data_IF_395037545635
#
_entry.id   IF_395037545635
#
_cell.length_a   1.000
_cell.length_b   1.000
_cell.length_c   1.000
_cell.angle_alpha   90.00
_cell.angle_beta   90.00
_cell.angle_gamma   90.00
#
_symmetry.space_group_name_H-M   'P 1'
#
loop_
_entity.id
_entity.type
_entity.pdbx_description
1 polymer ?
#
# COMPACT_ATOMS: atom_id res chain seq x y z
N UNK A 1 23.47 1.46 -2.60
CA UNK A 1 23.49 2.90 -2.19
C UNK A 1 23.34 3.29 -0.95
N UNK A 2 24.34 4.18 -0.83
CA UNK A 2 24.27 4.41 0.95
C UNK A 2 22.85 5.77 1.67
N UNK A 3 22.37 4.69 2.65
CA UNK A 3 21.06 5.31 3.01
C UNK A 3 20.92 5.76 4.70
N UNK A 4 20.80 6.80 4.96
CA UNK A 4 20.45 7.27 6.40
C UNK A 4 19.17 7.20 6.59
N UNK A 5 18.64 6.72 7.66
CA UNK A 5 17.66 6.47 8.41
C UNK A 5 17.73 7.37 9.38
N UNK A 6 16.45 7.97 9.71
CA UNK A 6 16.71 8.82 11.13
C UNK A 6 15.25 8.59 11.84
N UNK A 7 15.46 7.59 12.60
CA UNK A 7 14.50 6.93 13.87
C UNK A 7 14.46 5.47 13.78
N UNK A 8 14.91 5.04 14.77
CA UNK A 8 14.64 3.32 14.84
C UNK A 8 13.24 3.02 15.35
N UNK A 9 12.41 3.87 15.41
CA UNK A 9 10.83 3.32 15.39
C UNK A 9 10.48 2.25 14.56
N UNK A 10 9.11 1.42 15.04
CA UNK A 10 8.57 0.62 13.83
C UNK A 10 8.77 1.08 12.38
N UNK A 11 8.38 2.20 12.12
CA UNK A 11 8.44 2.34 10.62
C UNK A 11 9.78 2.34 10.03
N UNK A 12 10.79 3.23 10.63
CA UNK A 12 12.42 3.42 10.44
C UNK A 12 12.84 1.80 10.64
N UNK A 13 12.94 0.88 11.89
CA UNK A 13 13.13 -0.67 11.92
C UNK A 13 12.86 -1.25 10.65
N UNK A 14 11.11 -1.44 10.32
CA UNK A 14 10.60 -2.05 9.29
C UNK A 14 11.84 -1.74 7.80
N UNK A 15 11.28 -0.07 7.29
CA UNK A 15 12.57 0.31 6.25
C UNK A 15 13.79 -0.33 6.18
N UNK A 16 14.50 -0.21 7.30
CA UNK A 16 15.91 -0.83 7.56
C UNK A 16 15.98 -1.95 6.95
N UNK A 17 14.79 -3.06 7.45
CA UNK A 17 14.87 -4.70 7.05
C UNK A 17 14.68 -4.78 5.99
N UNK A 18 13.49 -4.33 4.90
CA UNK A 18 13.23 -4.19 3.98
C UNK A 18 14.81 -3.69 2.81
N UNK A 19 15.07 -2.64 3.37
CA UNK A 19 16.31 -1.86 2.60
C UNK A 19 17.33 -2.86 2.08
N UNK A 20 17.94 -3.23 3.43
CA UNK A 20 19.12 -4.22 3.83
C UNK A 20 18.93 -5.58 2.74
N UNK A 21 17.80 -6.32 2.90
CA UNK A 21 17.79 -7.40 1.83
C UNK A 21 17.94 -7.17 0.63
N UNK A 22 17.91 -6.08 -0.08
CA UNK A 22 18.20 -5.43 -1.21
C UNK A 22 20.01 -4.50 -1.48
N UNK A 23 20.67 -5.63 -0.72
CA UNK A 23 22.18 -4.65 -1.50
C UNK A 23 22.51 -3.41 -1.16
N UNK A 24 22.11 -2.54 0.09
CA UNK A 24 22.18 -1.29 0.26
C UNK A 24 22.94 -1.31 1.25
N UNK A 25 23.77 -0.11 1.61
CA UNK A 25 24.57 0.56 2.83
C UNK A 25 23.80 1.29 3.84
N UNK A 26 23.27 0.49 4.52
CA UNK A 26 21.92 1.60 5.62
C UNK A 26 22.82 1.81 6.96
N UNK A 27 22.53 3.07 7.30
CA UNK A 27 23.15 3.73 8.90
C UNK A 27 21.84 4.37 9.48
N UNK A 28 21.42 3.87 10.58
CA UNK A 28 20.39 3.87 11.29
C UNK A 28 21.08 5.19 12.76
N UNK A 29 19.92 6.08 12.51
CA UNK A 29 20.62 7.57 13.67
C UNK A 29 19.10 7.36 14.54
N UNK A 30 19.51 6.93 16.17
CA UNK A 30 18.70 6.84 16.61
C UNK A 30 18.95 7.92 17.99
N UNK A 31 18.22 8.16 19.30
CA UNK A 31 18.55 9.09 20.43
C UNK A 31 18.49 7.72 21.34
N UNK A 32 17.68 6.57 21.01
CA UNK A 32 17.79 5.57 22.03
C UNK A 32 18.96 4.38 21.80
N UNK A 33 20.41 3.81 22.59
CA UNK A 33 21.16 3.31 22.17
C UNK A 33 20.49 1.83 21.83
N UNK A 34 19.69 1.87 22.90
CA UNK A 34 19.04 0.68 23.50
C UNK A 34 18.17 0.09 21.80
N UNK A 35 17.44 0.58 21.77
CA UNK A 35 16.95 -0.40 19.96
C UNK A 35 17.39 0.58 18.81
N UNK A 36 18.93 1.09 18.71
CA UNK A 36 19.81 0.87 18.01
C UNK A 36 20.83 -0.80 18.11
N UNK A 37 21.02 -0.82 19.25
CA UNK A 37 21.74 -2.18 19.44
C UNK A 37 21.00 -3.37 18.88
N UNK A 38 19.40 -3.07 19.43
CA UNK A 38 18.34 -4.71 19.26
C UNK A 38 18.68 -4.46 17.43
N UNK A 39 18.03 -3.49 16.83
CA UNK A 39 18.43 -3.59 15.41
C UNK A 39 19.75 -3.95 14.51
N UNK A 40 21.00 -3.58 15.40
CA UNK A 40 22.22 -3.55 14.62
C UNK A 40 22.71 -5.53 14.63
N UNK A 41 21.87 -6.52 15.90
CA UNK A 41 22.41 -7.64 16.28
C UNK A 41 21.29 -8.14 15.60
N UNK A 42 19.91 -7.86 14.54
CA UNK A 42 19.68 -8.44 13.94
C UNK A 42 19.48 -8.24 12.19
N UNK A 43 20.05 -6.90 11.73
CA UNK A 43 20.21 -6.46 10.62
C UNK A 43 21.67 -6.28 10.34
N UNK A 44 22.16 -6.44 9.47
CA UNK A 44 23.55 -5.81 8.86
C UNK A 44 23.08 -4.46 8.60
N UNK A 45 23.66 -3.73 9.70
CA UNK A 45 23.46 -2.26 9.34
C UNK A 45 24.27 -1.32 10.39
N UNK A 46 24.43 -0.10 9.99
CA UNK A 46 25.11 0.79 11.17
C UNK A 46 24.75 1.75 11.86
N UNK A 47 25.15 1.82 13.14
CA UNK A 47 24.22 2.35 13.92
C UNK A 47 24.92 3.52 14.43
N UNK A 48 24.09 5.05 14.40
CA UNK A 48 24.54 6.16 15.14
C UNK A 48 23.63 6.64 16.53
N UNK A 49 24.26 6.28 17.73
CA UNK A 49 23.76 7.39 18.51
C UNK A 49 23.90 8.70 18.50
N UNK A 50 22.25 9.26 18.84
CA UNK A 50 22.67 10.91 18.70
C UNK A 50 21.09 11.46 18.31
N UNK A 51 20.91 12.62 18.52
CA UNK A 51 19.70 13.40 17.93
C UNK A 51 20.32 13.93 16.08
N UNK A 52 19.26 13.44 15.26
CA UNK A 52 19.70 13.46 13.54
C UNK A 52 19.41 14.98 13.23
N UNK A 53 18.91 15.63 14.07
CA UNK A 53 18.91 17.39 13.78
C UNK A 53 20.33 18.21 14.37
N UNK A 54 20.91 17.52 15.13
CA UNK A 54 21.99 17.97 14.99
C UNK A 54 23.17 17.49 13.97
N UNK A 55 23.93 18.52 12.92
CA UNK A 55 24.57 18.30 12.13
C UNK A 55 26.42 17.36 12.28
N UNK A 56 26.90 17.32 13.45
CA UNK A 56 27.83 16.51 14.18
C UNK A 56 27.44 14.86 13.42
N UNK A 57 26.02 14.59 14.21
CA UNK A 57 25.31 13.36 14.18
C UNK A 57 25.28 12.79 12.93
N UNK A 58 24.60 13.66 11.82
CA UNK A 58 24.68 13.36 10.88
C UNK A 58 25.92 13.02 9.96
N UNK A 59 27.00 14.29 10.56
CA UNK A 59 28.07 13.89 9.41
C UNK A 59 29.33 12.35 10.15
N UNK A 60 28.67 12.23 11.53
CA UNK A 60 29.48 10.78 12.09
C UNK A 60 28.59 9.82 11.16
N UNK A 61 27.57 9.45 10.82
CA UNK A 61 26.86 8.57 10.12
C UNK A 61 26.75 8.53 8.32
N UNK A 62 27.60 9.57 8.18
CA UNK A 62 28.33 9.70 6.70
C UNK A 62 27.11 10.27 6.33
N UNK A 63 26.83 11.63 6.00
CA UNK A 63 26.20 12.21 5.39
C UNK A 63 26.66 13.26 3.96
N UNK A 64 27.55 13.44 4.05
CA UNK A 64 28.45 13.72 2.86
C UNK A 64 28.26 13.18 1.70
N UNK A 65 28.33 11.36 1.81
CA UNK A 65 28.58 10.51 0.77
C UNK A 65 26.95 9.64 0.73
N UNK A 66 25.80 10.29 1.66
CA UNK A 66 24.53 9.79 1.71
C UNK A 66 23.85 10.04 0.24
N UNK A 67 23.73 9.22 -0.27
CA UNK A 67 22.49 9.08 -1.67
C UNK A 67 21.11 9.56 -1.29
N UNK A 68 20.73 9.09 0.14
CA UNK A 68 19.28 9.35 0.62
C UNK A 68 19.51 9.51 2.11
N UNK A 69 18.38 10.32 2.42
CA UNK A 69 18.33 10.35 3.73
C UNK A 69 16.61 10.12 3.90
N UNK A 70 15.90 9.25 5.11
CA UNK A 70 14.96 8.84 5.25
C UNK A 70 14.64 9.46 6.79
N UNK A 71 13.65 10.25 6.74
CA UNK A 71 13.21 10.77 8.07
C UNK A 71 12.21 10.40 8.71
N UNK A 72 12.20 9.39 9.56
CA UNK A 72 11.34 8.44 9.98
C UNK A 72 10.98 8.71 11.51
N UNK A 73 11.39 9.75 12.37
CA UNK A 73 11.71 9.91 13.70
C UNK A 73 9.95 10.30 14.33
N UNK A 74 9.98 9.85 15.64
CA UNK A 74 8.59 9.99 15.99
C UNK A 74 7.61 11.71 16.33
N UNK A 75 8.87 12.62 15.63
CA UNK A 75 7.93 13.99 15.62
C UNK A 75 8.41 14.33 14.47
N UNK A 76 7.38 14.58 13.62
CA UNK A 76 7.32 15.94 12.36
C UNK A 76 8.58 16.35 12.34
N UNK A 77 8.60 17.97 13.15
CA UNK A 77 9.26 18.85 13.45
C UNK A 77 11.14 18.26 13.15
N UNK A 78 11.28 16.75 13.84
CA UNK A 78 12.47 16.31 13.72
C UNK A 78 12.76 15.54 12.47
N UNK A 79 11.87 15.88 11.36
CA UNK A 79 11.95 15.19 10.19
C UNK A 79 12.27 15.57 9.00
N UNK A 80 11.88 17.30 9.60
CA UNK A 80 11.66 18.37 8.69
C UNK A 80 13.06 19.08 8.45
N UNK A 81 13.63 19.35 9.67
CA UNK A 81 14.69 19.83 10.29
C UNK A 81 15.57 19.40 10.01
N UNK A 82 16.15 17.65 9.85
CA UNK A 82 16.93 16.92 9.25
C UNK A 82 17.03 17.03 8.04
N UNK A 83 15.91 16.97 7.31
CA UNK A 83 15.91 16.87 6.05
C UNK A 83 16.91 18.15 5.59
N UNK A 84 15.98 19.40 5.80
CA UNK A 84 16.71 21.12 6.08
C UNK A 84 18.05 20.87 5.57
N UNK A 85 18.61 20.61 6.75
CA UNK A 85 20.05 20.12 7.55
C UNK A 85 20.70 19.43 6.53
N UNK A 86 20.39 18.16 6.20
CA UNK A 86 20.86 17.27 4.69
C UNK A 86 20.83 17.95 3.74
N UNK A 87 20.01 18.86 3.29
CA UNK A 87 20.26 19.30 2.28
C UNK A 87 20.91 20.49 1.78
N UNK A 88 20.91 21.60 3.01
CA UNK A 88 22.23 22.66 3.00
C UNK A 88 23.67 22.84 3.37
N UNK A 89 23.85 21.43 4.51
CA UNK A 89 24.99 21.10 4.67
C UNK A 89 25.93 19.66 3.81
N UNK A 90 24.94 19.16 3.37
CA UNK A 90 25.68 18.00 3.51
C UNK A 90 25.11 17.51 1.79
N UNK A 91 24.39 18.30 1.01
CA UNK A 91 24.07 18.08 -0.30
C UNK A 91 23.05 16.95 -0.53
N UNK A 92 22.97 16.51 0.18
CA UNK A 92 22.22 14.86 0.36
C UNK A 92 20.75 15.05 -0.28
N UNK A 93 21.31 14.15 -1.89
CA UNK A 93 20.55 13.89 -3.14
C UNK A 93 19.13 14.19 -3.11
N UNK A 94 18.54 12.97 -1.90
CA UNK A 94 17.14 12.74 -2.15
C UNK A 94 16.77 12.22 -0.58
N UNK A 95 15.94 12.89 0.07
CA UNK A 95 15.05 13.29 1.15
C UNK A 95 13.78 12.89 1.29
N UNK A 96 13.04 12.29 2.30
CA UNK A 96 11.64 11.22 2.42
C UNK A 96 11.62 11.91 3.92
N UNK A 97 10.64 12.65 4.24
CA UNK A 97 9.89 13.16 5.64
C UNK A 97 8.97 12.06 6.00
N UNK A 98 8.75 11.32 6.40
CA UNK A 98 7.42 11.10 7.45
C UNK A 98 6.90 12.12 7.87
N UNK A 99 5.89 12.91 7.30
CA UNK A 99 5.17 13.84 7.94
C UNK A 99 3.28 13.51 8.06
N UNK A 100 3.27 13.45 9.67
CA UNK A 100 1.73 13.22 9.70
C UNK A 100 0.94 14.16 9.69
N UNK A 101 1.50 15.54 10.32
CA UNK A 101 0.58 16.99 10.40
C UNK A 101 -0.06 16.80 9.23
N UNK A 102 -1.62 17.01 8.31
CA UNK A 102 -2.20 17.64 7.54
C UNK A 102 -1.74 18.93 6.96
N UNK A 103 -1.35 20.05 8.27
CA UNK A 103 -0.87 21.47 8.14
C UNK A 103 0.01 21.80 7.35
N UNK A 104 0.98 20.17 7.24
CA UNK A 104 2.60 20.55 6.30
C UNK A 104 2.19 19.73 5.34
N UNK A 105 1.74 18.53 4.65
CA UNK A 105 1.05 18.27 4.02
C UNK A 105 0.34 18.89 2.48
N UNK A 106 -0.57 19.60 3.11
CA UNK A 106 -0.89 20.70 2.01
C UNK A 106 -0.01 21.78 1.22
N UNK A 107 0.72 22.12 2.08
CA UNK A 107 1.72 23.31 1.75
C UNK A 107 3.34 23.05 1.13
N UNK A 108 3.07 22.08 -0.17
CA UNK A 108 4.29 21.90 -0.70
C UNK A 108 5.45 23.37 -0.39
N UNK A 109 5.33 24.96 -0.70
CA UNK A 109 5.95 25.94 -0.59
C UNK A 109 6.92 25.98 1.22
N UNK A 110 6.19 25.37 1.98
CA UNK A 110 7.10 24.69 2.81
C UNK A 110 7.74 23.63 3.13
N UNK A 111 7.34 22.65 2.69
CA UNK A 111 7.95 21.37 2.97
C UNK A 111 9.24 21.18 1.50
N UNK A 112 8.61 21.62 0.50
CA UNK A 112 9.80 21.73 -0.74
C UNK A 112 10.97 22.69 -0.68
N UNK A 113 11.37 22.95 -1.82
CA UNK A 113 12.56 23.36 -2.32
C UNK A 113 12.14 25.11 -1.84
N UNK A 114 13.24 26.03 -0.90
CA UNK A 114 13.10 26.94 -0.41
C UNK A 114 12.93 27.02 1.15
N UNK A 115 12.08 25.54 1.54
CA UNK A 115 11.55 25.42 3.06
C UNK A 115 12.23 24.50 3.42
N UNK A 116 11.75 23.40 3.82
CA UNK A 116 12.61 22.45 4.80
C UNK A 116 13.08 21.10 3.35
N UNK A 117 13.24 21.28 2.45
CA UNK A 117 13.42 20.28 1.00
C UNK A 117 13.67 19.16 1.47
N UNK A 118 12.25 18.78 1.37
CA UNK A 118 11.71 17.68 1.37
C UNK A 118 11.62 17.05 0.25
N UNK A 119 11.62 16.22 -0.48
CA UNK A 119 11.95 15.59 -1.97
C UNK A 119 10.19 14.86 -1.75
N UNK A 120 10.18 14.18 -0.82
CA UNK A 120 8.72 13.03 -1.21
C UNK A 120 8.57 13.12 0.49
N UNK A 121 7.09 13.64 0.49
CA UNK A 121 6.61 12.88 2.01
C UNK A 121 5.43 11.95 2.33
N UNK A 122 5.86 11.10 3.15
CA UNK A 122 5.03 9.80 3.66
C UNK A 122 4.32 9.93 4.90
N UNK A 123 3.24 9.61 4.67
CA UNK A 123 2.27 9.78 5.81
C UNK A 123 1.60 8.07 6.17
N UNK A 124 2.35 7.16 6.64
CA UNK A 124 2.02 5.68 6.69
C UNK A 124 0.83 5.62 7.53
N UNK A 125 0.15 6.50 8.09
CA UNK A 125 -1.24 6.69 8.64
C UNK A 125 -2.54 7.06 7.59
N UNK A 126 -2.20 7.97 6.75
CA UNK A 126 -3.14 7.99 5.78
C UNK A 126 -3.41 7.14 4.90
N UNK A 127 -2.26 6.25 4.35
CA UNK A 127 -1.76 5.69 3.48
C UNK A 127 -2.68 4.23 3.98
N UNK A 128 -2.56 4.26 5.26
CA UNK A 128 -3.77 3.29 5.86
C UNK A 128 -5.22 3.60 6.03
N UNK A 129 -5.12 4.66 5.78
CA UNK A 129 -6.85 5.08 6.22
C UNK A 129 -7.31 5.03 4.68
N UNK A 130 -6.73 5.28 3.85
CA UNK A 130 -6.55 5.27 2.05
C UNK A 130 -7.31 3.73 1.89
N UNK A 131 -6.16 2.77 2.34
CA UNK A 131 -6.11 1.45 2.04
C UNK A 131 -7.60 0.87 2.75
N UNK A 132 -8.09 1.16 4.34
CA UNK A 132 -9.42 1.10 4.72
C UNK A 132 -10.51 1.47 4.37
N UNK A 133 -10.88 2.77 3.66
CA UNK A 133 -11.74 3.27 2.91
C UNK A 133 -11.83 2.81 1.70
N UNK A 134 -10.74 1.94 1.18
CA UNK A 134 -10.89 1.44 -0.41
C UNK A 134 -11.80 -0.08 -0.36
N UNK A 135 -11.47 -0.72 0.71
CA UNK A 135 -11.96 -2.11 1.26
C UNK A 135 -13.46 -1.47 1.91
N UNK A 136 -14.10 -0.20 2.42
CA UNK A 136 -15.07 0.24 2.33
C UNK A 136 -16.14 0.60 0.90
N UNK A 137 -15.20 1.07 0.33
CA UNK A 137 -16.25 1.54 -1.08
C UNK A 137 -16.13 0.36 -1.83
N UNK A 138 -15.48 -0.61 -1.70
CA UNK A 138 -15.87 -2.16 -2.21
C UNK A 138 -16.06 -3.29 -1.48
N UNK A 139 -17.77 -3.49 -0.76
CA UNK A 139 -17.58 -4.12 -0.14
C UNK A 139 -17.23 -5.99 -0.96
N UNK A 140 -16.69 -7.24 -0.09
CA UNK A 140 -16.40 -7.81 -1.10
C UNK A 140 -15.12 -8.32 -1.15
N UNK A 141 -14.99 -7.08 -1.50
CA UNK A 141 -12.96 -7.16 -1.72
C UNK A 141 -11.80 -7.26 -0.29
N UNK A 142 -11.02 -8.81 -0.45
CA UNK A 142 -9.95 -8.85 0.35
C UNK A 142 -8.55 -7.46 0.51
N UNK A 143 -8.36 -7.39 -1.26
CA UNK A 143 -7.72 -6.61 -1.26
C UNK A 143 -7.77 -5.38 -2.33
N UNK A 144 -7.44 -4.14 -2.04
CA UNK A 144 -7.73 -3.21 -3.43
C UNK A 144 -6.36 -2.63 -3.43
N UNK A 145 -6.07 -3.08 -4.78
CA UNK A 145 -4.50 -1.85 -5.12
C UNK A 145 -5.23 -1.24 -6.30
N UNK A 146 -4.43 -0.21 -6.42
CA UNK A 146 -4.54 1.04 -7.68
C UNK A 146 -2.94 1.23 -8.11
N UNK A 147 -3.10 1.14 -9.35
CA UNK A 147 -2.12 1.51 -10.39
C UNK A 147 -2.35 2.38 -11.62
N UNK A 148 -1.15 3.22 -12.12
CA UNK A 148 -1.43 4.08 -13.03
C UNK A 148 -2.14 5.56 -12.00
N UNK A 149 -2.19 6.08 -11.11
CA UNK A 149 -3.11 7.12 -10.70
C UNK A 149 -4.43 6.38 -10.63
N UNK A 150 -4.72 5.50 -10.02
CA UNK A 150 -5.88 5.07 -9.94
C UNK A 150 -6.77 4.66 -10.88
N UNK A 151 -6.05 4.30 -12.59
CA UNK A 151 -6.99 4.22 -13.87
C UNK A 151 -7.00 2.22 -13.99
N UNK A 152 -5.91 2.05 -13.42
CA UNK A 152 -6.19 0.30 -12.98
C UNK A 152 -6.27 -0.16 -12.03
N UNK A 153 -7.18 -0.80 -11.51
CA UNK A 153 -7.27 -1.61 -9.83
C UNK A 153 -7.29 -3.27 -10.15
N UNK A 154 -5.97 -3.69 -9.18
CA UNK A 154 -6.40 -5.11 -8.81
C UNK A 154 -7.32 -5.24 -7.86
N UNK A 155 -7.95 -5.97 -7.57
CA UNK A 155 -8.71 -6.79 -6.42
C UNK A 155 -8.68 -7.99 -6.24
N UNK A 156 -8.51 -8.02 -4.76
CA UNK A 156 -8.08 -9.83 -4.51
C UNK A 156 -9.61 -9.98 -4.13
N UNK A 157 -10.50 -10.76 -4.07
CA UNK A 157 -11.71 -11.70 -4.13
C UNK A 157 -11.82 -13.45 -3.33
N UNK A 158 -12.30 -13.87 -2.61
CA UNK A 158 -12.46 -14.79 -2.31
C UNK A 158 -13.65 -15.68 -2.87
N UNK A 159 -13.67 -16.47 -3.64
CA UNK A 159 -14.36 -17.02 -5.19
C UNK A 159 -15.67 -17.76 -3.67
N UNK A 160 -16.99 -17.42 -3.60
CA UNK A 160 -17.92 -18.19 -3.00
C UNK A 160 -18.86 -19.28 -4.12
N UNK A 161 -19.33 -20.07 -3.31
CA UNK A 161 -20.32 -21.13 -4.05
C UNK A 161 -21.82 -20.13 -4.18
N UNK A 162 -22.38 -19.71 -5.61
CA UNK A 162 -23.29 -19.44 -6.46
C UNK A 162 -22.93 -17.80 -6.71
N UNK A 163 -21.22 -17.85 -6.72
CA UNK A 163 -20.76 -16.47 -7.96
C UNK A 163 -20.89 -17.13 -9.42
N UNK A 164 -21.70 -16.25 -10.35
CA UNK A 164 -21.31 -16.53 -12.05
C UNK A 164 -20.34 -16.55 -11.85
N UNK A 165 -19.32 -17.35 -12.10
CA UNK A 165 -17.90 -16.81 -12.96
C UNK A 165 -17.20 -18.02 -11.29
N UNK A 166 -17.73 -18.36 -10.80
CA UNK A 166 -17.40 -20.33 -9.90
C UNK A 166 -17.32 -21.20 -10.35
N UNK A 167 -16.34 -22.20 -10.63
CA UNK A 167 -16.61 -23.26 -11.12
C UNK A 167 -16.80 -23.29 -12.72
N UNK A 168 -16.63 -22.07 -13.39
CA UNK A 168 -16.12 -21.98 -15.09
C UNK A 168 -14.79 -21.79 -14.74
N UNK A 169 -14.45 -21.78 -16.39
CA UNK A 169 -12.77 -21.44 -16.24
C UNK A 169 -12.39 -19.79 -16.74
N UNK A 170 -11.46 -19.72 -16.95
CA UNK A 170 -10.84 -18.44 -17.05
C UNK A 170 -11.28 -17.60 -18.28
N UNK A 171 -11.38 -18.37 -19.57
CA UNK A 171 -11.84 -18.09 -20.98
C UNK A 171 -12.90 -17.74 -20.94
N UNK A 172 -13.97 -18.33 -19.72
CA UNK A 172 -15.50 -17.91 -19.53
C UNK A 172 -15.87 -16.55 -19.74
N UNK A 173 -14.54 -15.84 -18.75
CA UNK A 173 -15.26 -14.30 -18.05
C UNK A 173 -15.11 -13.49 -19.53
N UNK A 174 -13.77 -13.66 -20.36
CA UNK A 174 -14.21 -12.72 -21.49
C UNK A 174 -15.82 -12.50 -22.41
N UNK A 175 -16.23 -14.13 -22.57
CA UNK A 175 -17.47 -14.29 -22.69
C UNK A 175 -18.54 -13.52 -22.11
N UNK A 176 -18.35 -13.52 -21.14
CA UNK A 176 -19.76 -12.67 -19.48
C UNK A 176 -19.45 -11.38 -20.35
N UNK A 177 -18.22 -10.88 -20.01
CA UNK A 177 -18.21 -9.78 -19.96
C UNK A 177 -16.90 -8.86 -21.58
N UNK A 178 -18.14 -8.75 -22.38
CA UNK A 178 -17.40 -8.57 -23.77
C UNK A 178 -16.76 -7.04 -23.81
N UNK A 179 -17.83 -6.38 -22.97
CA UNK A 179 -17.31 -4.56 -23.06
C UNK A 179 -16.55 -4.22 -21.77
N UNK A 180 -16.25 -5.15 -20.90
CA UNK A 180 -15.02 -5.33 -19.83
C UNK A 180 -14.22 -6.05 -19.89
N UNK A 181 -12.88 -5.54 -20.66
CA UNK A 181 -11.48 -6.03 -20.77
C UNK A 181 -11.09 -6.36 -18.97
N UNK A 182 -11.03 -7.74 -18.44
CA UNK A 182 -10.41 -7.74 -17.38
C UNK A 182 -9.89 -9.21 -17.55
N UNK A 183 -8.24 -9.25 -16.76
CA UNK A 183 -7.70 -10.27 -16.46
C UNK A 183 -7.39 -10.57 -14.87
N UNK A 184 -7.85 -11.91 -15.19
CA UNK A 184 -7.20 -12.49 -13.90
C UNK A 184 -5.36 -12.52 -13.65
N UNK A 185 -4.80 -12.16 -13.02
CA UNK A 185 -3.42 -12.38 -12.73
C UNK A 185 -2.65 -13.35 -11.64
N UNK A 186 -3.40 -13.74 -10.94
CA UNK A 186 -3.15 -14.57 -9.80
C UNK A 186 -4.48 -15.12 -9.35
N UNK A 187 -3.93 -16.67 -8.75
CA UNK A 187 -5.07 -17.61 -8.47
C UNK A 187 -4.14 -18.29 -7.05
N UNK A 188 -4.83 -17.98 -5.91
CA UNK A 188 -4.32 -19.00 -5.18
C UNK A 188 -5.56 -19.64 -4.34
N UNK A 189 -5.01 -21.22 -3.97
CA UNK A 189 -5.68 -22.32 -3.43
C UNK A 189 -5.18 -23.05 -2.32
N UNK A 190 -5.83 -23.00 -1.57
CA UNK A 190 -5.07 -23.64 -0.23
C UNK A 190 -4.09 -23.87 -0.10
N UNK A 191 -3.36 -22.22 0.01
CA UNK A 191 -2.00 -21.24 0.00
C UNK A 191 -1.04 -21.76 -0.78
N UNK A 192 -1.57 -21.91 -1.87
CA UNK A 192 -0.90 -22.69 -3.52
C UNK A 192 -0.80 -21.46 -4.33
N UNK A 193 0.47 -21.12 -5.02
CA UNK A 193 -0.37 -20.12 -6.53
C UNK A 193 -0.43 -21.29 -7.93
N UNK A 194 -1.84 -20.80 -8.18
CA UNK A 194 -2.44 -21.32 -9.30
C UNK A 194 -2.28 -20.42 -10.57
N UNK A 195 -1.41 -21.11 -11.69
CA UNK A 195 -0.97 -20.50 -12.65
C UNK A 195 -2.84 -19.95 -13.36
N UNK A 196 -2.78 -18.82 -13.76
CA UNK A 196 -4.39 -18.28 -14.56
C UNK A 196 -4.38 -18.86 -16.00
N UNK A 197 -4.38 -20.01 -15.99
CA UNK A 197 -4.40 -20.38 -17.77
C UNK A 197 -5.98 -20.24 -17.83
N UNK A 198 -6.25 -20.20 -19.77
CA UNK A 198 -7.67 -19.85 -20.00
C UNK A 198 -8.27 -21.00 -19.67
N UNK A 199 -7.92 -22.27 -19.55
CA UNK A 199 -8.70 -23.58 -18.73
C UNK A 199 -8.67 -24.29 -17.30
N UNK A 200 -7.94 -22.89 -16.90
CA UNK A 200 -7.93 -23.13 -15.33
C UNK A 200 -9.52 -22.71 -14.78
N UNK A 201 -9.87 -23.71 -13.97
CA UNK A 201 -11.14 -23.62 -13.50
C UNK A 201 -10.87 -22.85 -12.09
N UNK A 202 -11.91 -21.84 -11.77
CA UNK A 202 -12.19 -21.02 -10.39
C UNK A 202 -13.08 -22.02 -9.62
N UNK A 203 -12.40 -22.64 -8.33
CA UNK A 203 -12.72 -22.95 -7.85
C UNK A 203 -13.68 -22.47 -6.55
N UNK A 204 -14.64 -22.70 -5.38
CA UNK A 204 -14.99 -22.48 -4.49
C UNK A 204 -13.94 -22.11 -3.36
N UNK A 205 -13.81 -20.92 -2.45
CA UNK A 205 -12.57 -20.78 -2.04
C UNK A 205 -11.13 -20.69 -2.16
N UNK A 206 -10.99 -20.05 -3.61
CA UNK A 206 -10.10 -19.65 -4.31
C UNK A 206 -10.10 -18.00 -3.88
N UNK A 207 -8.40 -17.39 -3.87
CA UNK A 207 -8.18 -16.43 -4.20
C UNK A 207 -8.37 -16.03 -5.06
N UNK A 208 -8.86 -15.01 -5.92
CA UNK A 208 -8.51 -14.44 -7.14
C UNK A 208 -8.18 -13.20 -7.01
N UNK A 209 -7.50 -13.04 -7.99
CA UNK A 209 -6.98 -11.50 -8.24
C UNK A 209 -6.80 -11.17 -9.89
N UNK A 210 -7.99 -9.99 -9.54
CA UNK A 210 -8.18 -9.92 -10.93
C UNK A 210 -8.18 -7.95 -11.07
N UNK A 211 -7.56 -7.92 -12.53
CA UNK A 211 -7.20 -6.67 -12.66
C UNK A 211 -8.07 -6.34 -13.68
N UNK A 212 -8.25 -4.82 -13.39
CA UNK A 212 -9.95 -4.28 -14.51
C UNK A 212 -9.50 -2.94 -14.42
N UNK A 213 -10.05 -2.04 -15.31
CA UNK A 213 -10.02 -0.41 -15.60
C UNK A 213 -10.85 -0.41 -14.14
N UNK A 214 -10.24 0.98 -12.87
CA UNK A 214 -11.12 1.19 -12.02
C UNK A 214 -12.29 1.47 -12.28
N UNK A 215 -12.84 2.02 -13.21
CA UNK A 215 -14.48 2.44 -13.32
C UNK A 215 -15.24 1.13 -13.17
N UNK A 216 -14.16 -0.24 -13.57
CA UNK A 216 -15.94 -1.08 -13.84
C UNK A 216 -15.27 -2.46 -12.90
N UNK A 217 -14.51 -1.98 -11.33
CA UNK A 217 -14.26 -2.94 -10.52
C UNK A 217 -15.53 -3.54 -9.67
N UNK A 218 -16.62 -2.93 -9.61
CA UNK A 218 -17.94 -2.74 -9.38
C UNK A 218 -18.71 -4.53 -9.95
N UNK A 219 -18.58 -4.00 -11.24
CA UNK A 219 -18.44 -5.25 -12.22
C UNK A 219 -18.00 -6.31 -11.90
N UNK A 220 -16.77 -6.36 -12.25
CA UNK A 220 -15.54 -7.49 -11.80
C UNK A 220 -16.20 -7.74 -10.24
N UNK A 221 -16.33 -7.68 -9.30
CA UNK A 221 -16.61 -8.33 -7.98
C UNK A 221 -18.46 -8.83 -8.31
N UNK A 222 -18.76 -7.93 -8.73
CA UNK A 222 -20.20 -8.84 -8.81
C UNK A 222 -20.40 -10.43 -9.64
N UNK A 223 -19.18 -10.82 -10.02
CA UNK A 223 -19.10 -11.93 -11.21
C UNK A 223 -18.85 -13.11 -10.12
N UNK A 224 -17.51 -12.34 -8.92
CA UNK A 224 -16.84 -13.53 -8.57
C UNK A 224 -17.90 -13.65 -7.25
N UNK A 225 -18.83 -12.90 -6.58
CA UNK A 225 -19.05 -12.71 -5.40
C UNK A 225 -21.09 -12.42 -5.93
N UNK A 226 -21.99 -12.77 -5.34
CA UNK A 226 -23.10 -12.13 -5.43
C UNK A 226 -23.30 -11.35 -4.58
N UNK A 227 -23.44 -9.80 -4.64
CA UNK A 227 -24.31 -9.17 -4.24
C UNK A 227 -23.45 -8.99 -2.76
N UNK A 228 -22.77 -8.26 -2.16
CA UNK A 228 -22.56 -7.83 -1.18
C UNK A 228 -22.99 -6.61 -0.66
N UNK A 229 -23.81 -6.07 0.10
CA UNK A 229 -24.64 -5.06 0.19
C UNK A 229 -23.31 -4.42 0.99
N UNK A 230 -23.53 -3.05 0.33
CA UNK A 230 -22.88 -1.83 0.92
C UNK A 230 -23.04 -1.68 2.47
N UNK A 231 -21.27 -1.28 2.80
CA UNK A 231 -21.19 -0.82 4.04
C UNK A 231 -22.20 0.29 4.61
N UNK A 232 -22.74 0.14 5.78
CA UNK A 232 -23.36 1.75 6.44
C UNK A 232 -23.17 1.86 7.52
N UNK A 233 -23.34 0.55 8.36
CA UNK A 233 -22.15 0.77 9.66
C UNK A 233 -21.49 0.14 10.11
N UNK A 234 -20.70 1.08 10.60
CA UNK A 234 -18.78 0.77 10.91
C UNK A 234 -18.89 1.17 12.06
N UNK A 235 -18.02 0.31 12.80
CA UNK A 235 -17.77 0.29 14.21
C UNK A 235 -15.68 0.75 14.49
N UNK A 236 -15.36 1.55 14.93
CA UNK A 236 -13.75 1.60 15.20
C UNK A 236 -13.53 1.13 16.32
N UNK A 237 -12.56 0.67 16.40
CA UNK A 237 -11.81 -0.02 17.91
C UNK A 237 -10.57 1.01 17.97
N UNK A 238 -10.36 1.88 18.66
CA UNK A 238 -9.31 3.07 18.60
C UNK A 238 -9.53 4.34 18.27
N UNK A 239 -9.12 5.06 18.98
CA UNK A 239 -9.48 6.54 17.98
C UNK A 239 -8.32 6.92 17.80
N UNK A 240 -7.11 6.60 17.98
CA UNK A 240 -5.73 7.12 17.71
C UNK A 240 -5.64 7.91 16.35
N UNK A 241 -4.43 7.97 16.03
CA UNK A 241 -4.17 9.02 14.29
C UNK A 241 -4.94 7.83 13.02
N UNK A 242 -4.92 7.04 12.88
CA UNK A 242 -5.69 6.47 12.01
C UNK A 242 -6.83 6.15 12.33
N UNK A 243 -8.10 5.47 13.18
CA UNK A 243 -8.79 5.63 13.69
C UNK A 243 -9.94 7.17 13.76
N UNK A 244 -9.16 8.29 13.99
CA UNK A 244 -9.62 9.96 14.04
C UNK A 244 -9.61 9.72 12.37
N UNK A 245 -8.42 9.75 11.46
CA UNK A 245 -8.40 9.94 10.27
C UNK A 245 -9.50 9.22 9.49
N UNK A 246 -9.51 7.39 9.70
CA UNK A 246 -10.93 7.09 9.02
C UNK A 246 -11.85 7.64 9.86
N UNK A 247 -12.53 7.99 11.00
CA UNK A 247 -13.56 8.20 11.44
C UNK A 247 -14.21 9.75 10.56
N UNK A 248 -13.41 10.61 10.19
CA UNK A 248 -13.59 12.03 9.74
C UNK A 248 -13.50 11.58 8.15
N UNK A 249 -12.95 10.84 7.53
CA UNK A 249 -12.90 10.43 6.21
C UNK A 249 -14.20 10.02 5.96
N UNK A 250 -14.90 8.77 6.87
CA UNK A 250 -16.19 8.31 6.57
C UNK A 250 -17.56 9.79 6.41
N UNK A 251 -17.00 10.15 7.69
CA UNK A 251 -17.80 11.44 7.86
C UNK A 251 -19.63 10.93 8.01
N UNK A 252 -20.35 11.99 7.26
CA UNK A 252 -21.83 11.77 7.26
C UNK A 252 -22.55 10.83 6.36
N UNK A 253 -21.52 10.29 5.39
CA UNK A 253 -21.93 9.53 4.20
C UNK A 253 -22.32 8.08 5.45
N UNK A 254 -21.81 7.46 6.36
CA UNK A 254 -21.55 6.33 7.34
C UNK A 254 -22.16 6.49 8.49
N UNK A 255 -22.54 5.49 9.51
CA UNK A 255 -22.97 5.47 10.94
C UNK A 255 -22.19 5.09 11.34
N UNK A 256 -21.35 5.79 11.56
CA UNK A 256 -19.68 5.45 12.63
C UNK A 256 -19.70 5.68 13.85
N UNK A 257 -19.50 4.31 14.58
CA UNK A 257 -19.06 4.43 16.23
C UNK A 257 -17.48 4.43 16.47
N UNK A 258 -17.35 4.82 17.12
CA UNK A 258 -15.73 4.96 18.04
C UNK A 258 -15.80 4.67 19.30
N UNK A 259 -14.90 3.73 19.58
CA UNK A 259 -14.74 2.99 20.90
C UNK A 259 -13.13 3.29 21.13
N UNK A 260 -12.81 4.05 22.28
CA UNK A 260 -11.68 4.43 22.63
C UNK A 260 -11.54 4.39 24.15
N UNK A 261 -10.73 3.61 24.45
CA UNK A 261 -10.77 3.43 26.12
C UNK A 261 -9.77 4.71 26.64
N UNK A 262 -9.39 5.96 26.34
CA UNK A 262 -8.57 7.20 27.00
C UNK A 262 -9.64 8.36 26.90
N UNK A 263 -9.97 8.87 27.98
CA UNK A 263 -11.30 9.34 28.69
C UNK A 263 -10.84 11.12 27.69
N UNK A 264 -9.52 11.42 27.73
CA UNK A 264 -8.84 12.99 27.07
C UNK A 264 -9.01 13.00 25.56
N UNK A 265 -8.37 11.48 25.17
CA UNK A 265 -8.53 11.18 23.48
C UNK A 265 -10.18 10.98 23.23
N UNK A 266 -10.87 10.64 23.89
CA UNK A 266 -12.47 10.65 23.58
C UNK A 266 -13.15 12.27 23.36
N UNK A 267 -13.07 12.98 24.39
CA UNK A 267 -13.12 14.46 23.98
C UNK A 267 -12.58 15.70 23.36
N UNK A 268 -11.28 14.76 23.14
CA UNK A 268 -10.43 15.14 21.87
C UNK A 268 -11.07 15.07 20.36
N UNK A 269 -11.80 14.33 20.51
CA UNK A 269 -12.58 13.21 19.09
C UNK A 269 -13.46 13.56 18.94
N UNK A 270 -14.38 13.90 19.80
CA UNK A 270 -15.74 14.54 20.07
C UNK A 270 -15.57 16.43 19.08
N UNK A 271 -14.41 16.59 19.97
CA UNK A 271 -13.93 18.07 18.93
C UNK A 271 -14.09 18.03 17.70
N UNK A 272 -13.34 17.17 17.10
CA UNK A 272 -12.64 17.02 15.82
C UNK A 272 -13.71 16.24 14.97
N UNK A 273 -14.28 15.42 15.17
CA UNK A 273 -15.44 14.62 14.35
C UNK A 273 -16.87 15.39 14.62
N UNK A 274 -17.63 15.30 13.21
CA UNK A 274 -18.85 15.05 13.00
C UNK A 274 -19.95 14.82 14.17
N UNK A 275 -20.88 15.61 14.57
CA UNK A 275 -21.83 15.16 15.61
C UNK A 275 -22.68 13.65 15.21
N UNK A 276 -22.46 13.06 14.15
CA UNK A 276 -23.47 12.26 13.79
C UNK A 276 -22.40 11.01 14.23
N UNK A 277 -21.48 11.36 14.75
CA UNK A 277 -20.09 9.79 15.12
C UNK A 277 -20.39 10.06 16.47
N UNK A 278 -20.91 8.77 16.70
CA UNK A 278 -21.08 8.20 18.34
C UNK A 278 -19.42 7.95 18.93
N UNK A 279 -19.50 8.25 20.20
CA UNK A 279 -17.67 7.90 21.04
C UNK A 279 -18.27 7.37 22.16
N UNK A 280 -17.90 6.48 21.86
CA UNK A 280 -17.64 5.52 23.04
C UNK A 280 -16.56 5.39 24.21
N UNK A 281 -16.54 5.52 25.35
CA UNK A 281 -15.48 5.56 26.04
C UNK A 281 -15.43 4.22 26.62
N UNK A 282 -14.42 3.31 26.52
CA UNK A 282 -14.60 1.89 27.01
C UNK A 282 -13.67 0.88 26.40
N UNK A 283 -13.21 -0.21 26.89
CA UNK A 283 -12.58 -1.09 26.21
C UNK A 283 -13.09 -2.13 25.23
N UNK A 284 -12.41 -2.02 24.07
CA UNK A 284 -12.88 -2.40 22.80
C UNK A 284 -12.76 -4.28 22.88
N UNK A 285 -12.13 -4.84 23.94
CA UNK A 285 -12.27 -6.43 24.24
C UNK A 285 -13.56 -6.53 25.31
N UNK A 286 -14.20 -5.40 25.27
CA UNK A 286 -15.90 -5.73 26.45
C UNK A 286 -16.87 -6.12 25.81
N UNK A 287 -17.16 -7.79 25.98
CA UNK A 287 -17.95 -8.05 25.50
C UNK A 287 -19.12 -7.98 25.86
N UNK A 288 -19.56 -7.18 26.45
CA UNK A 288 -21.06 -6.48 27.32
C UNK A 288 -21.15 -5.05 26.24
N UNK A 289 -19.79 -4.19 26.48
CA UNK A 289 -20.04 -3.25 25.96
C UNK A 289 -20.32 -3.25 23.97
N UNK A 290 -19.52 -4.27 23.62
CA UNK A 290 -19.40 -4.52 21.82
C UNK A 290 -21.15 -5.06 21.60
N UNK A 291 -21.84 -5.80 22.63
CA UNK A 291 -23.35 -6.50 22.71
C UNK A 291 -23.98 -5.04 22.52
N UNK A 292 -24.12 -4.44 23.89
CA UNK A 292 -25.01 -3.52 24.31
C UNK A 292 -24.91 -2.25 22.92
N UNK A 293 -24.39 -2.22 22.58
CA UNK A 293 -23.92 -1.05 21.52
C UNK A 293 -23.64 -1.65 19.99
N UNK A 294 -24.88 -2.35 19.74
CA UNK A 294 -25.14 -3.14 18.87
C UNK A 294 -24.19 -3.61 17.47
N UNK A 295 -22.71 -4.51 18.28
CA UNK A 295 -21.88 -5.09 17.32
C UNK A 295 -22.53 -6.28 16.34
N UNK A 296 -23.50 -6.81 16.34
CA UNK A 296 -24.20 -7.29 15.88
C UNK A 296 -24.46 -7.22 14.99
N UNK A 297 -24.97 -6.03 14.66
CA UNK A 297 -25.77 -5.02 13.22
C UNK A 297 -24.61 -4.40 12.18
N UNK A 298 -23.19 -4.87 13.03
CA UNK A 298 -22.49 -4.01 12.00
C UNK A 298 -21.82 -4.73 11.01
N UNK A 299 -21.73 -3.31 9.38
CA UNK A 299 -21.37 -4.29 8.66
C UNK A 299 -19.80 -4.41 8.69
N UNK A 300 -19.48 -3.62 9.09
CA UNK A 300 -17.84 -3.69 9.01
C UNK A 300 -17.60 -3.62 10.77
N UNK A 301 -16.73 -3.90 11.32
CA UNK A 301 -16.00 -3.85 12.74
C UNK A 301 -14.61 -3.67 12.51
N UNK A 302 -13.60 -2.24 12.89
CA UNK A 302 -12.62 -1.99 12.38
C UNK A 302 -11.22 -2.01 13.59
N UNK A 303 -10.64 -2.42 13.73
CA UNK A 303 -9.69 -2.38 15.20
C UNK A 303 -7.68 -1.75 14.61
N UNK A 304 -8.39 -0.41 14.99
CA UNK A 304 -6.87 0.81 14.76
C UNK A 304 -6.32 1.03 16.34
N UNK A 305 -6.37 0.08 17.44
CA UNK A 305 -5.29 0.22 18.35
C UNK A 305 -3.68 -0.36 18.02
N UNK A 306 -3.11 0.79 18.49
CA UNK A 306 -1.64 0.37 18.69
C UNK A 306 -1.10 -0.88 19.32
N UNK A 307 -1.90 -1.90 19.93
CA UNK A 307 -1.84 -3.08 20.63
C UNK A 307 -2.32 -4.51 19.31
N UNK A 308 -0.92 -5.33 19.34
CA UNK A 308 -1.88 -6.18 17.93
C UNK A 308 -3.08 -6.92 18.58
N UNK A 309 -2.41 -7.55 19.79
CA UNK A 309 -3.58 -8.47 20.86
C UNK A 309 -4.47 -8.32 20.98
N UNK A 310 -5.24 -6.39 21.57
CA UNK A 310 -6.00 -6.40 21.39
C UNK A 310 -6.72 -6.12 20.57
N UNK A 311 -6.39 -5.74 19.09
CA UNK A 311 -6.79 -5.84 17.79
C UNK A 311 -7.28 -7.06 17.39
N UNK A 312 -6.55 -7.85 17.14
CA UNK A 312 -7.05 -9.28 17.18
C UNK A 312 -8.07 -9.39 18.17
N UNK A 313 -7.84 -9.57 19.41
CA UNK A 313 -9.20 -10.33 19.97
C UNK A 313 -10.78 -9.19 20.18
N UNK A 314 -10.70 -8.02 20.04
CA UNK A 314 -11.44 -7.70 19.39
C UNK A 314 -12.20 -7.31 18.41
N UNK A 315 -11.30 -8.03 17.14
CA UNK A 315 -12.23 -8.26 15.66
C UNK A 315 -12.61 -9.73 16.24
N UNK A 316 -12.24 -10.87 16.69
CA UNK A 316 -12.49 -12.30 17.29
C UNK A 316 -14.03 -12.32 17.68
N UNK A 317 -13.80 -11.04 19.22
CA UNK A 317 -14.90 -11.09 19.78
C UNK A 317 -16.23 -10.35 18.55
N UNK A 318 -16.45 -9.60 18.04
CA UNK A 318 -17.06 -8.98 17.11
C UNK A 318 -17.85 -9.68 16.58
N UNK A 319 -16.84 -10.71 15.58
CA UNK A 319 -17.02 -11.47 14.39
C UNK A 319 -18.09 -13.01 15.07
N UNK A 320 -17.68 -13.03 16.21
CA UNK A 320 -18.97 -13.89 17.38
C UNK A 320 -19.77 -13.50 17.24
N UNK A 321 -20.08 -12.21 18.41
CA UNK A 321 -21.10 -11.33 18.67
C UNK A 321 -21.83 -11.42 16.91
N UNK A 322 -21.80 -10.97 16.33
CA UNK A 322 -22.28 -11.23 14.67
C UNK A 322 -21.77 -10.10 13.72
N UNK A 323 -20.41 -9.33 14.12
CA UNK A 323 -20.24 -8.40 12.83
C UNK A 323 -20.49 -9.17 11.59
N UNK A 324 -20.61 -8.25 10.96
CA UNK A 324 -20.56 -8.99 9.10
C UNK A 324 -19.42 -9.25 8.57
N UNK A 325 -18.45 -8.34 9.01
CA UNK A 325 -16.84 -8.09 8.41
C UNK A 325 -16.00 -7.55 9.43
N UNK A 326 -14.48 -7.97 9.64
CA UNK A 326 -13.53 -7.61 10.57
C UNK A 326 -12.68 -6.74 9.86
N UNK A 327 -11.77 -5.97 10.55
CA UNK A 327 -10.65 -5.80 9.76
C UNK A 327 -9.74 -5.51 10.78
N UNK A 328 -8.37 -5.76 11.04
CA UNK A 328 -7.18 -5.78 12.02
C UNK A 328 -6.51 -5.09 11.59
N UNK A 329 -5.68 -3.44 12.10
CA UNK A 329 -4.65 -3.54 12.08
C UNK A 329 -3.35 -4.10 12.90
N UNK A 330 -2.37 -5.06 12.43
CA UNK A 330 -1.17 -5.64 12.84
C UNK A 330 -0.20 -5.56 12.78
N UNK A 331 0.55 -4.82 13.61
CA UNK A 331 1.88 -4.54 13.47
C UNK A 331 3.01 -5.67 12.54
N UNK A 332 2.81 -6.69 13.53
CA UNK A 332 3.55 -7.85 13.14
C UNK A 332 3.17 -8.85 12.28
N UNK A 333 4.25 -8.80 11.48
CA UNK A 333 3.73 -9.43 10.04
C UNK A 333 3.47 -11.43 10.72
N UNK A 334 3.60 -11.78 11.29
CA UNK A 334 4.00 -13.23 11.83
C UNK A 334 2.27 -13.71 12.64
N UNK A 335 2.09 -12.67 13.58
CA UNK A 335 0.37 -12.52 13.67
C UNK A 335 -0.34 -12.62 12.56
N UNK A 336 -0.39 -11.30 11.54
CA UNK A 336 -1.04 -11.11 10.39
C UNK A 336 -1.64 -12.59 9.88
N UNK A 337 -0.26 -13.03 9.39
CA UNK A 337 -0.39 -14.93 9.07
C UNK A 337 -1.33 -15.77 9.52
N UNK A 338 -1.17 -15.92 11.07
CA UNK A 338 -1.79 -16.47 11.63
C UNK A 338 -3.64 -16.05 12.23
N UNK A 339 -3.92 -14.99 11.73
CA UNK A 339 -5.57 -14.97 12.37
C UNK A 339 -6.14 -14.41 11.23
N UNK A 340 -5.68 -14.07 10.25
CA UNK A 340 -6.21 -13.40 8.51
C UNK A 340 -6.79 -14.50 8.20
N UNK A 341 -7.90 -14.75 7.50
CA UNK A 341 -8.94 -16.12 6.60
C UNK A 341 -9.28 -16.34 7.69
N UNK A 342 -9.02 -17.31 8.89
CA UNK A 342 -8.75 -18.08 9.68
C UNK A 342 -10.21 -17.38 10.98
N UNK A 343 -9.81 -16.37 11.17
CA UNK A 343 -10.62 -15.90 12.43
C UNK A 343 -10.80 -14.47 12.56
N UNK A 344 -10.02 -13.18 11.73
CA UNK A 344 -10.43 -12.55 11.56
C UNK A 344 -10.65 -12.50 9.63
N UNK A 345 -11.74 -11.27 9.08
CA UNK A 345 -11.65 -11.58 7.41
C UNK A 345 -9.89 -10.68 6.90
N UNK A 346 -9.64 -9.90 7.75
CA UNK A 346 -8.34 -8.73 7.22
C UNK A 346 -7.25 -8.62 8.00
N UNK A 347 -6.56 -8.66 7.94
CA UNK A 347 -4.86 -8.32 8.60
C UNK A 347 -4.35 -7.18 7.77
N UNK A 348 -4.58 -5.62 8.52
CA UNK A 348 -3.78 -4.67 7.67
C UNK A 348 -2.50 -4.74 8.58
N UNK A 349 -1.57 -4.68 7.52
CA UNK A 349 0.14 -4.84 8.52
C UNK A 349 0.71 -3.33 7.85
N UNK A 350 0.80 -1.95 8.61
CA UNK A 350 1.56 -0.85 8.04
C UNK A 350 2.55 -0.67 7.62
N UNK A 351 3.27 -1.54 7.70
CA UNK A 351 5.08 -1.12 7.30
C UNK A 351 4.91 -2.09 5.98
N UNK A 352 4.00 -3.06 5.32
CA UNK A 352 4.01 -3.59 4.34
C UNK A 352 4.09 -1.85 3.03
N UNK A 353 2.29 -1.35 3.43
CA UNK A 353 1.70 -0.14 3.10
C UNK A 353 2.84 0.67 2.85
N UNK A 354 3.52 1.29 3.98
CA UNK A 354 4.29 2.13 3.80
C UNK A 354 5.92 2.08 3.44
N UNK A 355 6.59 0.54 3.07
CA UNK A 355 7.67 0.38 2.35
C UNK A 355 7.33 0.23 0.87
N UNK A 356 6.21 -0.77 0.59
CA UNK A 356 5.58 -0.31 -0.71
C UNK A 356 6.02 1.20 -1.53
N UNK A 357 5.33 2.35 -0.91
CA UNK A 357 5.98 3.77 -0.87
C UNK A 357 6.96 4.40 -0.77
N UNK A 358 7.89 3.27 -0.05
CA UNK A 358 9.67 4.15 0.31
C UNK A 358 10.33 3.44 -0.95
N UNK A 359 9.87 2.16 -1.51
CA UNK A 359 10.68 1.44 -2.39
C UNK A 359 10.37 1.90 -3.61
N UNK A 360 9.28 2.79 -3.87
CA UNK A 360 8.98 3.11 -5.44
C UNK A 360 10.18 4.31 -5.59
N UNK A 361 11.05 5.04 -4.34
CA UNK A 361 11.72 6.09 -4.32
C UNK A 361 13.53 5.57 -4.25
N UNK A 362 13.36 4.19 -3.90
CA UNK A 362 14.90 3.69 -3.82
C UNK A 362 14.81 2.78 -5.06
N UNK A 363 14.33 2.39 -5.79
CA UNK A 363 14.44 1.34 -6.82
C UNK A 363 15.09 2.10 -8.33
N UNK A 364 15.64 1.47 -9.25
CA UNK A 364 16.43 1.98 -10.72
C UNK A 364 15.16 1.57 -11.61
N UNK A 365 15.06 2.34 -12.45
CA UNK A 365 14.49 2.06 -13.34
C UNK A 365 12.59 2.01 -13.39
N UNK A 366 12.46 3.78 -13.23
CA UNK A 366 10.88 4.36 -13.26
C UNK A 366 9.92 3.19 -12.12
N UNK A 367 10.42 2.67 -11.47
CA UNK A 367 9.27 2.18 -10.58
C UNK A 367 8.35 2.89 -10.22
N UNK A 368 6.73 2.86 -10.41
CA UNK A 368 6.43 3.88 -9.76
C UNK A 368 5.71 3.38 -8.54
N UNK A 369 5.09 1.86 -8.32
CA UNK A 369 4.27 1.76 -7.62
C UNK A 369 5.01 -0.03 -7.32
N UNK A 370 4.90 -0.49 -6.10
CA UNK A 370 5.08 -1.83 -5.87
C UNK A 370 4.18 -2.28 -4.90
N UNK A 371 3.02 -3.32 -4.75
CA UNK A 371 2.32 -4.03 -3.99
C UNK A 371 2.59 -5.44 -3.95
N UNK A 372 2.71 -5.66 -2.55
CA UNK A 372 2.69 -7.09 -2.02
C UNK A 372 1.50 -7.78 -1.73
N UNK A 373 1.23 -8.54 -2.76
CA UNK A 373 0.06 -9.93 -2.71
C UNK A 373 0.35 -10.55 -2.24
N UNK A 374 -0.91 -11.01 -1.52
CA UNK A 374 -0.83 -12.27 -0.47
C UNK A 374 0.54 -12.85 0.86
N UNK A 375 0.32 -11.80 1.49
CA UNK A 375 1.64 -11.83 2.16
C UNK A 375 3.00 -12.00 1.86
N UNK A 376 3.76 -11.35 0.85
CA UNK A 376 4.40 -11.52 0.10
C UNK A 376 4.81 -12.41 -0.79
N UNK A 377 3.96 -13.16 -0.82
CA UNK A 377 4.15 -14.25 -2.25
C UNK A 377 4.53 -14.31 -3.63
N UNK A 378 4.26 -12.88 -3.82
CA UNK A 378 3.83 -12.46 -5.55
C UNK A 378 4.02 -10.92 -5.04
N UNK A 379 4.57 -10.42 -5.98
CA UNK A 379 4.39 -8.62 -6.22
C UNK A 379 3.81 -8.48 -7.34
N UNK A 380 3.06 -6.85 -7.44
CA UNK A 380 2.67 -6.10 -8.42
C UNK A 380 3.61 -5.26 -8.10
N UNK A 381 4.24 -4.94 -9.52
CA UNK A 381 4.86 -3.71 -9.95
C UNK A 381 4.11 -2.47 -10.62
N UNK A 382 4.27 -1.16 -11.01
CA UNK A 382 3.97 -0.21 -12.14
C UNK A 382 5.50 0.22 -12.64
N UNK A 383 5.78 0.02 -13.76
CA UNK A 383 7.06 0.60 -14.59
C UNK A 383 6.31 1.49 -15.72
N UNK A 384 7.00 2.58 -15.77
CA UNK A 384 7.13 3.28 -17.36
C UNK A 384 8.32 2.79 -17.81
N UNK A 385 7.76 2.58 -19.03
CA UNK A 385 8.48 1.94 -20.54
C UNK A 385 9.44 3.87 -20.79
N UNK A 386 10.24 3.67 -21.08
CA UNK A 386 10.97 5.16 -21.19
C UNK A 386 11.68 4.32 -22.72
N UNK A 387 12.26 5.56 -22.93
CA UNK A 387 12.96 5.46 -23.95
C UNK A 387 12.06 5.63 -25.96
N UNK A 388 13.42 5.30 -26.27
CA UNK A 388 12.70 4.45 -27.82
C UNK A 388 12.90 3.01 -28.44
N UNK A 389 12.26 2.45 -29.44
CA UNK A 389 12.67 1.31 -29.97
C UNK A 389 14.54 0.83 -29.82
N UNK A 390 15.07 1.93 -30.08
CA UNK A 390 16.88 1.49 -29.87
C UNK A 390 17.39 1.70 -29.12
N UNK A 391 16.78 2.57 -27.80
CA UNK A 391 17.58 3.43 -26.57
C UNK A 391 16.83 2.31 -25.58
N UNK A 392 15.85 1.69 -26.00
CA UNK A 392 14.87 0.37 -24.87
C UNK A 392 15.10 -0.59 -25.18
N UNK A 393 14.70 -1.34 -24.17
CA UNK A 393 14.89 -2.97 -24.67
C UNK A 393 13.00 -3.61 -24.73
N UNK A 394 12.52 -2.54 -24.28
CA UNK A 394 10.83 -3.00 -23.98
C UNK A 394 10.09 -2.57 -25.25
N UNK A 395 10.56 -1.34 -25.13
CA UNK A 395 9.62 0.02 -26.15
C UNK A 395 9.97 -0.87 -27.64
N UNK A 396 8.75 -0.80 -29.03
CA UNK A 396 8.59 -0.90 -29.75
C UNK A 396 8.96 -2.89 -29.66
N UNK A 397 8.84 -3.34 -28.69
CA UNK A 397 8.38 -4.61 -28.78
C UNK A 397 6.98 -5.17 -28.34
N UNK A 398 6.67 -6.97 -29.09
CA UNK A 398 5.61 -7.38 -28.54
C UNK A 398 5.71 -7.72 -27.18
N UNK A 399 4.87 -8.15 -26.34
CA UNK A 399 5.10 -9.07 -24.76
C UNK A 399 5.84 -10.12 -25.02
N UNK A 400 5.30 -10.27 -25.63
CA UNK A 400 6.20 -12.19 -26.26
C UNK A 400 7.42 -11.86 -27.25
N UNK A 401 7.93 -10.98 -27.29
CA UNK A 401 9.04 -10.80 -27.81
C UNK A 401 10.01 -9.88 -26.61
N UNK A 402 9.32 -10.08 -25.37
CA UNK A 402 10.34 -9.39 -24.04
C UNK A 402 11.00 -10.72 -23.12
N UNK A 403 12.06 -10.73 -23.18
CA UNK A 403 12.58 -11.76 -22.53
C UNK A 403 12.00 -11.70 -20.56
N UNK A 404 10.90 -11.71 -20.65
CA UNK A 404 10.74 -11.79 -19.23
C UNK A 404 11.30 -13.12 -18.53
N UNK A 405 11.83 -12.57 -17.02
CA UNK A 405 11.73 -14.28 -15.89
C UNK A 405 11.13 -14.67 -15.87
N UNK A 406 11.35 -15.76 -15.47
CA UNK A 406 10.67 -17.53 -15.16
C UNK A 406 9.27 -16.63 -14.02
N UNK A 407 8.09 -16.78 -13.62
CA UNK A 407 7.01 -16.23 -12.80
C UNK A 407 6.84 -14.78 -13.04
N UNK A 408 7.27 -14.04 -13.96
CA UNK A 408 7.20 -12.59 -14.44
C UNK A 408 5.78 -12.74 -15.34
N UNK A 409 4.68 -11.85 -15.12
CA UNK A 409 4.06 -11.47 -16.64
C UNK A 409 3.47 -10.19 -16.51
N UNK A 410 3.14 -9.90 -17.86
CA UNK A 410 2.72 -8.11 -17.71
C UNK A 410 0.96 -8.59 -17.60
N UNK A 411 0.22 -7.90 -16.65
CA UNK A 411 -1.16 -7.88 -16.57
C UNK A 411 -1.84 -6.70 -17.56
N UNK A 412 -1.64 -5.70 -17.67
CA UNK A 412 -1.70 -4.11 -18.11
C UNK A 412 -0.82 -3.47 -18.93
N UNK A 413 -1.47 -2.71 -19.75
CA UNK A 413 -1.03 -1.41 -19.82
C UNK A 413 -1.87 -0.38 -19.88
N UNK A 414 -1.00 0.70 -19.31
CA UNK A 414 -1.95 2.08 -19.04
C UNK A 414 -1.16 3.07 -20.15
N UNK A 415 -1.99 3.51 -21.28
CA UNK A 415 -1.43 4.20 -21.88
C UNK A 415 -1.90 5.75 -22.59
N UNK A 416 -1.26 6.63 -22.28
CA UNK A 416 -1.68 8.04 -22.67
C UNK A 416 -1.90 8.23 -24.28
N UNK A 417 -3.78 9.05 -24.45
CA UNK A 417 -3.94 9.24 -26.19
C UNK A 417 -3.40 10.51 -26.20
N UNK A 418 -3.00 11.33 -25.55
CA UNK A 418 -2.43 12.66 -25.57
C UNK A 418 -1.38 12.97 -25.94
N UNK A 419 -0.38 11.89 -25.91
CA UNK A 419 1.21 11.99 -26.89
C UNK A 419 1.91 12.36 -25.23
N UNK A 420 0.94 12.64 -24.10
CA UNK A 420 1.70 13.83 -23.38
C UNK A 420 1.79 12.27 -21.71
N UNK A 421 2.92 12.69 -21.19
CA UNK A 421 2.77 11.40 -20.19
C UNK A 421 2.18 11.26 -18.57
N UNK A 422 1.23 10.30 -18.57
CA UNK A 422 0.60 9.97 -17.66
C UNK A 422 1.08 10.76 -15.99
N UNK A 423 0.29 11.68 -15.49
CA UNK A 423 0.83 11.82 -13.87
C UNK A 423 0.18 10.69 -13.45
N UNK A 424 1.38 11.08 -12.18
CA UNK A 424 1.37 9.78 -11.42
C UNK A 424 0.25 9.74 -10.71
N UNK A 425 -0.08 10.85 -9.91
CA UNK A 425 -1.56 10.71 -9.20
C UNK A 425 -2.56 11.09 -10.22
N UNK A 426 -3.99 11.29 -9.42
CA UNK A 426 -5.05 11.24 -10.04
C UNK A 426 -5.36 12.58 -9.99
N UNK A 427 -5.50 13.17 -11.62
CA UNK A 427 -5.81 14.42 -12.13
C UNK A 427 -7.17 14.65 -12.12
N UNK A 428 -7.44 15.60 -11.53
CA UNK A 428 -9.28 15.58 -11.79
C UNK A 428 -9.85 16.82 -12.35
N UNK A 429 -11.19 16.38 -13.58
CA UNK A 429 -11.65 18.29 -14.20
C UNK A 429 -11.30 18.19 -15.56
N UNK A 430 -11.86 19.01 -16.57
CA UNK A 430 -10.89 18.92 -17.90
C UNK A 430 -10.02 19.02 -18.16
N UNK A 431 -8.89 19.44 -17.70
CA UNK A 431 -7.54 18.56 -18.02
C UNK A 431 -7.00 17.79 -17.46
N UNK A 432 -7.87 16.69 -17.10
CA UNK A 432 -7.42 15.09 -16.62
C UNK A 432 -6.91 14.50 -18.26
N UNK A 433 -5.96 13.84 -18.57
CA UNK A 433 -5.51 13.44 -19.70
C UNK A 433 -6.30 11.91 -20.05
N UNK A 434 -6.04 11.87 -21.62
CA UNK A 434 -7.17 10.52 -22.14
C UNK A 434 -6.00 9.73 -22.16
N UNK A 435 -6.72 8.64 -21.29
CA UNK A 435 -6.02 7.47 -21.67
C UNK A 435 -6.65 6.05 -22.22
N UNK A 436 -5.84 4.70 -22.54
CA UNK A 436 -6.36 3.52 -22.83
C UNK A 436 -5.85 2.77 -21.84
N UNK A 437 -6.79 1.51 -21.60
CA UNK A 437 -6.35 0.74 -20.34
C UNK A 437 -6.04 -0.44 -21.76
N UNK A 438 -5.46 -1.02 -21.82
CA UNK A 438 -4.92 -2.60 -22.46
C UNK A 438 -4.62 -3.75 -21.42
N UNK A 439 -5.97 -4.80 -21.69
CA UNK A 439 -4.84 -5.46 -21.23
C UNK A 439 -4.21 -6.68 -21.50
N UNK A 440 -2.97 -6.70 -21.40
CA UNK A 440 -1.76 -7.47 -22.04
C UNK A 440 -2.04 -9.44 -22.57
N UNK A 441 -1.93 -8.92 -24.00
CA UNK A 441 -1.34 -10.12 -24.82
C UNK A 441 -0.44 -10.41 -25.31
N UNK A 442 0.15 -11.36 -26.04
CA UNK A 442 1.21 -11.71 -26.26
C UNK A 442 1.65 -10.81 -27.71
N UNK A 443 0.80 -10.63 -28.25
CA UNK A 443 0.88 -9.62 -29.21
C UNK A 443 1.05 -8.25 -28.98
N UNK A 444 0.19 -7.66 -27.75
CA UNK A 444 0.50 -6.13 -27.68
C UNK A 444 1.92 -5.73 -27.41
N UNK A 445 1.33 -4.55 -28.03
CA UNK A 445 3.39 -3.73 -28.48
C UNK A 445 3.53 -2.63 -27.32
N UNK A 446 4.37 -2.37 -26.53
CA UNK A 446 5.10 -1.47 -25.49
C UNK A 446 5.39 -0.23 -26.45
N UNK A 447 4.70 1.15 -25.84
CA UNK A 447 5.08 2.20 -26.17
C UNK A 447 5.46 2.77 -25.17
N UNK A 448 6.54 4.02 -25.77
CA UNK A 448 7.28 4.98 -24.67
C UNK A 448 6.49 5.79 -23.59
N UNK A 449 6.27 5.94 -22.93
CA UNK A 449 5.44 6.57 -21.67
C UNK A 449 4.46 5.10 -21.25
N UNK A 450 3.90 4.43 -21.55
CA UNK A 450 3.30 3.46 -20.92
C UNK A 450 3.47 2.80 -19.81
N UNK A 451 2.48 2.90 -18.98
CA UNK A 451 2.77 2.32 -17.53
C UNK A 451 1.98 1.01 -17.68
N UNK A 452 2.89 -0.04 -17.34
CA UNK A 452 3.30 -1.36 -17.70
C UNK A 452 3.06 -1.84 -16.13
N UNK A 453 1.97 -2.82 -16.08
CA UNK A 453 1.38 -3.58 -15.05
C UNK A 453 1.89 -4.68 -14.75
N UNK A 454 3.19 -5.30 -14.16
CA UNK A 454 3.88 -6.48 -13.84
C UNK A 454 3.82 -7.30 -12.54
N UNK A 455 3.28 -8.69 -12.65
CA UNK A 455 3.34 -9.55 -11.41
C UNK A 455 3.89 -10.41 -11.81
N UNK A 456 4.77 -10.35 -10.58
CA UNK A 456 5.97 -11.49 -10.12
C UNK A 456 5.58 -12.29 -9.16
N UNK A 457 5.48 -14.07 -9.36
CA UNK A 457 5.72 -14.58 -7.84
C UNK A 457 7.28 -14.82 -7.45
N UNK A 458 8.08 -13.88 -7.55
CA UNK A 458 9.14 -14.30 -6.50
C UNK A 458 10.17 -12.11 -6.86
N UNK A 459 10.06 -12.43 -5.31
CA UNK A 459 10.91 -11.23 -5.23
C UNK A 459 11.99 -10.88 -6.13
N UNK A 460 13.01 -12.18 -5.64
CA UNK A 460 14.08 -12.17 -6.42
C UNK A 460 14.37 -12.04 -7.96
N UNK A 461 12.80 -11.73 -9.07
CA UNK A 461 13.74 -11.73 -10.24
C UNK A 461 13.29 -9.65 -10.84
N UNK A 462 12.90 -9.06 -9.10
CA UNK A 462 12.53 -8.18 -9.59
C UNK A 462 13.76 -7.10 -10.32
N UNK A 463 15.34 -7.26 -9.85
CA UNK A 463 16.08 -6.63 -10.21
C UNK A 463 16.32 -6.88 -11.57
N UNK A 464 15.68 -8.04 -12.05
CA UNK A 464 16.09 -8.67 -13.57
C UNK A 464 15.43 -7.41 -14.16
N UNK A 465 13.95 -7.67 -13.84
CA UNK A 465 12.86 -6.62 -14.50
C UNK A 465 13.09 -5.38 -14.79
N UNK A 466 13.61 -4.62 -13.60
CA UNK A 466 14.21 -3.77 -13.89
C UNK A 466 15.00 -2.98 -14.13
N UNK A 467 16.05 -3.86 -14.67
CA UNK A 467 16.78 -3.67 -15.70
C UNK A 467 16.61 -3.93 -17.10
N UNK A 468 15.34 -4.80 -17.49
CA UNK A 468 14.78 -4.94 -18.92
C UNK A 468 14.24 -3.57 -19.25
N UNK A 469 13.50 -2.72 -18.07
CA UNK A 469 12.95 -1.60 -18.52
C UNK A 469 13.90 -0.16 -18.65
N UNK A 470 15.31 -0.81 -17.98
CA UNK A 470 16.34 0.42 -18.21
C UNK A 470 16.49 0.94 -19.20
N UNK A 471 16.66 1.91 -19.74
CA UNK A 471 17.09 2.99 -20.89
C UNK A 471 18.68 2.79 -20.85
N UNK A 472 19.53 2.53 -22.08
CA UNK A 472 20.76 2.54 -22.77
C UNK A 472 21.31 4.37 -21.86
N UNK A 473 22.62 3.78 -21.82
CA UNK A 473 23.03 5.26 -21.14
C UNK A 473 23.40 6.47 -22.08
N UNK A 474 22.96 7.25 -22.02
CA UNK A 474 23.05 8.57 -23.36
C UNK A 474 21.80 9.20 -23.25
N UNK A 475 20.28 8.24 -22.82
CA UNK A 475 18.86 8.55 -22.87
C UNK A 475 18.93 10.31 -22.56
N UNK A 476 19.15 10.67 -21.20
CA UNK A 476 18.89 11.83 -20.81
C UNK A 476 19.53 13.05 -20.90
#
# INVERSE_FOLDING_TARGET
>A
MKILILGAGRVGASVAASLVSERNDITVIDTDPLQLRQLADKLDLRTVAGNGTHPPVLEQAGAEDADMLIAAAARDETNLVACQIAARMFNVPTRIARVRAPEFQNHPEITGEGGFYVDYLICPEQTVTDYISKLIEFPGALQVLEFAGGRVSLIAVRAYSGGPLVSRHIRDLRAAHPDVDMRIVAIFRNDRPVRPEGDTKIEPGDEVFLLAPSNHIRTALSDLRRNDEPVRRVMIAGGGNIGLRLARHLGTAYQVKVIEGNRTRCNYLATQLPTSTLILHGDSTDETLLAEEGVAEMDLFVALTSDDETNIMSCMLARRIGARRTIALINRQAYADLVEGSRIDIAIVPSQTTIGQLLTHVRRGDVVSVHSLRRGAAEALELIAHGDPKSSKVVGRRIEEIDLPRGATIGAIVRSLDGEPLPLEPVRGRAAPRFEVVMAHHDTEIRSGDHVIVFVDNKRTIPKIEKSFQVNVGFF
#
